data_IF_291953938964
#
_entry.id   IF_291953938964
#
_cell.length_a   1.000
_cell.length_b   1.000
_cell.length_c   1.000
_cell.angle_alpha   90.00
_cell.angle_beta   90.00
_cell.angle_gamma   90.00
#
_symmetry.space_group_name_H-M   'P 1'
#
loop_
_entity.id
_entity.type
_entity.pdbx_description
1 polymer ?
#
# COMPACT_ATOMS: atom_id res chain seq x y z
N UNK A 1 -7.10 -17.06 -10.74
CA UNK A 1 -7.18 -16.05 -9.73
C UNK A 1 -7.25 -14.61 -10.21
N UNK A 2 -8.23 -13.81 -10.11
CA UNK A 2 -8.21 -12.26 -10.59
C UNK A 2 -6.80 -12.21 -9.68
N UNK A 3 -6.18 -10.89 -9.92
CA UNK A 3 -4.90 -10.45 -9.84
C UNK A 3 -5.13 -8.83 -9.79
N UNK A 4 -5.08 -8.20 -8.12
CA UNK A 4 -4.36 -6.76 -8.46
C UNK A 4 -3.97 -5.86 -9.37
N UNK A 5 -4.72 -5.30 -10.02
CA UNK A 5 -4.45 -3.79 -11.19
C UNK A 5 -3.60 -2.83 -9.73
N UNK A 6 -2.31 -3.62 -9.86
CA UNK A 6 -1.49 -2.53 -8.78
C UNK A 6 -0.89 -0.98 -9.43
N UNK A 7 -1.19 -1.11 -10.89
CA UNK A 7 -0.72 0.42 -11.57
C UNK A 7 -1.84 1.18 -10.94
N UNK A 8 -3.23 1.01 -10.72
CA UNK A 8 -3.92 1.46 -10.15
C UNK A 8 -3.51 1.91 -8.31
N UNK A 9 -4.16 3.22 -7.96
CA UNK A 9 -4.20 3.38 -6.27
C UNK A 9 -5.23 2.87 -5.29
N UNK A 10 -4.38 1.84 -4.83
CA UNK A 10 -5.15 1.29 -3.43
C UNK A 10 -5.92 1.92 -3.07
N UNK A 11 -7.79 1.35 -2.95
CA UNK A 11 -8.56 2.31 -2.28
C UNK A 11 -8.63 1.14 -1.25
N UNK A 12 -9.99 1.65 -0.27
CA UNK A 12 -10.58 0.48 0.53
C UNK A 12 -11.64 -0.50 0.20
N UNK A 13 -11.90 -0.13 -1.00
CA UNK A 13 -13.14 -1.02 -1.82
C UNK A 13 -11.96 -2.04 -2.74
N UNK A 14 -11.05 -1.92 -3.18
CA UNK A 14 -9.84 -2.52 -3.86
C UNK A 14 -9.65 -3.59 -1.85
N UNK A 15 -9.11 -2.97 -1.18
CA UNK A 15 -8.62 -3.55 -0.07
C UNK A 15 -9.53 -4.95 0.48
N UNK A 16 -10.57 -4.18 0.57
CA UNK A 16 -11.99 -5.69 0.88
C UNK A 16 -11.92 -6.46 -0.12
N UNK A 17 -11.92 -5.95 -1.29
CA UNK A 17 -11.78 -7.70 -2.47
C UNK A 17 -10.88 -8.02 -2.62
N UNK A 18 -9.59 -7.46 -1.85
CA UNK A 18 -8.34 -8.31 -1.83
C UNK A 18 -8.58 -9.41 -0.56
N UNK A 19 -8.96 -8.56 0.65
CA UNK A 19 -9.59 -9.79 1.82
C UNK A 19 -10.73 -10.89 1.80
N UNK A 20 -11.69 -10.14 0.85
CA UNK A 20 -12.57 -11.43 0.65
C UNK A 20 -13.19 -12.25 -0.53
N UNK A 21 -12.06 -11.75 -1.58
CA UNK A 21 -12.29 -12.53 -2.84
C UNK A 21 -11.24 -13.23 -3.40
N UNK A 22 -10.23 -13.28 -2.92
CA UNK A 22 -8.68 -14.10 -3.04
C UNK A 22 -8.22 -13.34 -4.17
N UNK A 23 -8.06 -12.11 -4.61
CA UNK A 23 -7.92 -11.35 -5.52
C UNK A 23 -6.10 -11.11 -5.41
N UNK A 24 -5.03 -11.98 -6.11
CA UNK A 24 -3.59 -11.87 -5.67
C UNK A 24 -3.13 -10.96 -6.06
N UNK A 25 -1.78 -10.62 -5.02
CA UNK A 25 -1.35 -10.01 -5.08
C UNK A 25 0.11 -10.32 -6.33
N UNK A 26 0.30 -9.44 -7.27
CA UNK A 26 1.21 -9.80 -8.07
C UNK A 26 2.73 -10.11 -8.28
N UNK A 27 2.94 -9.42 -6.84
CA UNK A 27 4.52 -9.47 -6.54
C UNK A 27 4.86 -10.78 -5.03
N UNK A 28 6.06 -11.09 -5.18
CA UNK A 28 6.84 -11.68 -4.28
C UNK A 28 6.89 -10.91 -2.85
N UNK A 29 7.74 -9.88 -3.16
CA UNK A 29 7.74 -9.13 -2.58
C UNK A 29 7.27 -7.66 -2.74
N UNK A 30 7.10 -6.53 -1.69
CA UNK A 30 6.08 -5.39 -1.70
C UNK A 30 7.25 -4.46 -1.10
N UNK A 31 7.54 -3.05 -1.62
CA UNK A 31 7.76 -1.95 -1.41
C UNK A 31 6.73 -0.46 -0.90
N UNK A 32 6.42 -0.57 0.01
CA UNK A 32 5.38 0.75 0.30
C UNK A 32 6.33 1.55 1.01
N UNK A 33 5.57 2.84 0.01
CA UNK A 33 6.60 4.24 0.69
C UNK A 33 5.75 5.22 0.76
N UNK A 34 5.45 5.54 1.74
CA UNK A 34 4.79 6.89 2.45
C UNK A 34 4.59 7.89 1.63
N UNK A 35 3.57 8.66 0.87
CA UNK A 35 3.34 9.48 0.64
C UNK A 35 3.28 10.56 0.97
N UNK A 36 3.62 11.93 0.42
CA UNK A 36 3.32 13.06 1.00
C UNK A 36 2.25 13.87 1.11
N UNK A 37 1.38 12.97 0.53
CA UNK A 37 -0.18 13.63 0.33
C UNK A 37 -1.00 12.14 -0.08
N UNK A 38 -2.43 12.77 0.03
CA UNK A 38 -3.38 11.61 -0.15
C UNK A 38 -3.27 11.71 -1.77
N UNK A 39 -3.64 10.91 -2.63
CA UNK A 39 -3.50 10.99 -4.10
C UNK A 39 -5.15 11.32 -4.64
N UNK A 40 -6.51 10.84 -3.59
CA UNK A 40 -7.53 11.51 -4.01
C UNK A 40 -7.89 13.19 -3.52
N UNK A 41 -7.86 13.69 -2.42
CA UNK A 41 -8.36 14.86 -1.35
C UNK A 41 -6.89 15.56 -1.48
N UNK A 42 -6.03 15.03 -1.66
CA UNK A 42 -4.60 16.14 -1.67
C UNK A 42 -4.23 16.52 -0.01
N UNK A 43 -4.66 16.24 0.57
CA UNK A 43 -4.06 16.17 2.48
C UNK A 43 -2.82 15.29 2.40
N UNK A 44 -1.93 16.37 3.17
CA UNK A 44 -0.64 15.93 3.45
C UNK A 44 -0.54 14.62 4.47
N UNK A 45 -0.04 13.65 4.71
CA UNK A 45 0.13 12.96 5.41
C UNK A 45 0.65 13.69 6.94
N UNK A 46 0.48 13.55 7.91
CA UNK A 46 1.01 13.87 9.22
C UNK A 46 1.18 13.55 9.95
N UNK A 47 2.64 12.32 9.55
CA UNK A 47 3.35 11.85 10.14
C UNK A 47 4.42 12.85 10.63
N UNK A 48 5.13 12.77 11.88
CA UNK A 48 5.90 13.69 12.55
C UNK A 48 7.71 12.60 12.45
N UNK A 49 7.75 11.84 11.25
CA UNK A 49 8.59 10.87 11.87
C UNK A 49 9.75 12.05 9.97
N UNK A 50 11.10 12.58 10.60
CA UNK A 50 12.16 12.54 9.41
C UNK A 50 12.37 11.58 9.04
N UNK A 51 12.47 12.00 7.37
CA UNK A 51 12.43 10.64 5.98
C UNK A 51 11.09 9.33 5.91
N UNK A 52 11.04 9.01 4.01
CA UNK A 52 9.95 8.24 4.21
C UNK A 52 9.72 6.86 4.62
N UNK A 53 8.68 6.91 5.08
CA UNK A 53 8.55 5.50 5.79
C UNK A 53 8.51 4.40 4.47
N UNK A 54 9.64 3.45 4.55
CA UNK A 54 9.60 2.50 3.50
C UNK A 54 9.69 0.80 3.98
N UNK A 55 8.76 0.40 3.51
CA UNK A 55 8.18 -0.68 4.54
C UNK A 55 8.23 -2.11 3.54
N UNK A 56 8.98 -3.06 3.86
CA UNK A 56 9.07 -4.46 2.99
C UNK A 56 8.28 -5.23 3.67
N UNK A 57 7.45 -6.29 2.59
CA UNK A 57 6.69 -6.79 2.85
C UNK A 57 6.95 -8.25 2.10
N UNK A 58 6.67 -9.28 2.25
CA UNK A 58 6.86 -10.53 1.96
C UNK A 58 5.53 -11.28 1.48
N UNK A 59 5.19 -11.27 0.48
CA UNK A 59 3.47 -11.46 -0.04
C UNK A 59 3.64 -13.06 -0.43
N UNK A 60 4.66 -13.89 -0.03
CA UNK A 60 4.43 -15.55 0.11
C UNK A 60 3.83 -15.49 1.43
N UNK A 61 3.93 -14.72 1.86
CA UNK A 61 2.80 -14.75 3.50
C UNK A 61 1.99 -13.68 3.83
N UNK A 62 0.18 -13.68 2.91
CA UNK A 62 -0.62 -13.28 2.51
C UNK A 62 -1.02 -12.05 3.97
N UNK A 63 -0.57 -12.79 4.84
CA UNK A 63 -1.15 -12.09 6.56
C UNK A 63 0.01 -10.61 6.62
N UNK A 64 1.14 -10.98 6.20
CA UNK A 64 2.03 -9.36 6.30
C UNK A 64 0.97 -8.43 5.55
N UNK A 65 0.80 -8.69 4.00
CA UNK A 65 -0.34 -7.63 3.14
C UNK A 65 -1.88 -7.08 3.82
N UNK A 66 -2.14 -8.45 4.92
CA UNK A 66 -3.35 -8.28 5.66
C UNK A 66 -3.41 -7.62 6.83
N UNK A 67 -2.21 -7.55 7.19
CA UNK A 67 -1.65 -6.61 8.22
C UNK A 67 -1.45 -5.11 8.09
N UNK A 68 -0.49 -5.22 7.15
CA UNK A 68 -0.46 -3.49 6.63
C UNK A 68 -1.76 -2.97 6.03
N UNK A 69 -2.83 -3.17 5.27
CA UNK A 69 -3.69 -3.15 4.43
C UNK A 69 -4.55 -2.63 5.84
N UNK A 70 -4.84 -3.43 6.72
CA UNK A 70 -6.12 -3.18 8.19
C UNK A 70 -5.76 -2.29 9.04
N UNK A 71 -4.32 -1.42 8.94
CA UNK A 71 -3.61 -0.73 9.82
C UNK A 71 -4.54 0.74 9.12
N UNK A 72 -5.18 1.23 10.12
CA UNK A 72 -6.06 2.51 9.80
C UNK A 72 -5.25 3.75 9.65
N UNK A 73 -3.76 3.36 10.17
CA UNK A 73 -2.92 4.71 10.32
C UNK A 73 -2.31 5.09 8.59
N UNK A 74 -2.12 4.41 7.52
CA UNK A 74 -1.88 3.90 6.21
C UNK A 74 -2.83 4.45 5.35
N UNK A 75 -4.06 4.76 5.71
CA UNK A 75 -4.83 5.08 4.91
C UNK A 75 -5.24 7.14 5.35
N UNK A 76 -5.93 7.03 4.13
CA UNK A 76 -6.14 8.88 4.23
C UNK A 76 -7.42 8.98 5.28
N UNK A 77 -7.41 9.85 6.16
CA UNK A 77 -8.07 10.13 6.98
C UNK A 77 -9.56 10.77 6.43
N UNK A 78 -9.07 11.45 5.39
CA UNK A 78 -10.25 12.31 4.90
C UNK A 78 -10.82 11.61 3.54
N UNK A 79 -10.19 10.61 3.24
CA UNK A 79 -10.32 9.70 2.23
C UNK A 79 -10.58 8.36 2.18
N UNK A 80 -10.67 7.87 1.08
CA UNK A 80 -10.79 6.39 0.76
C UNK A 80 -9.30 5.34 0.16
N UNK A 81 -8.22 6.18 0.29
CA UNK A 81 -7.15 5.83 -0.70
C UNK A 81 -5.91 5.64 0.44
N UNK A 82 -5.08 4.23 0.14
CA UNK A 82 -4.05 4.29 1.10
C UNK A 82 -3.01 5.50 0.86
N UNK A 83 -2.48 6.01 1.94
CA UNK A 83 -1.11 6.90 1.88
C UNK A 83 0.65 6.17 1.46
N UNK A 84 0.29 5.33 0.70
CA UNK A 84 1.88 4.73 0.53
C UNK A 84 1.54 4.19 -1.27
N UNK A 85 2.49 4.48 -1.72
CA UNK A 85 3.07 4.28 -2.83
C UNK A 85 3.94 2.59 -3.17
N UNK A 86 3.32 1.79 -3.68
CA UNK A 86 3.94 0.02 -4.16
C UNK A 86 4.74 0.22 -4.94
N UNK A 87 5.77 -0.83 -4.50
CA UNK A 87 6.57 -1.50 -5.86
C UNK A 87 6.99 -2.71 -5.89
N UNK A 88 7.28 -3.09 -6.71
CA UNK A 88 8.41 -4.51 -6.91
C UNK A 88 9.54 -4.32 -6.15
N UNK A 89 10.47 -5.14 -6.00
CA UNK A 89 11.90 -4.72 -5.48
C UNK A 89 13.06 -3.86 -6.96
N UNK A 90 12.46 -4.56 -7.66
CA UNK A 90 13.56 -3.80 -8.59
C UNK A 90 13.17 -2.49 -9.49
N UNK A 91 12.23 -2.19 -9.05
CA UNK A 91 11.50 -0.86 -9.03
C UNK A 91 11.42 0.12 -7.92
N UNK A 92 12.07 -0.27 -6.49
CA UNK A 92 12.11 0.57 -5.61
C UNK A 92 13.44 1.33 -5.47
N UNK A 93 13.69 2.96 -5.62
CA UNK A 93 14.97 3.58 -5.62
C UNK A 93 15.11 4.07 -4.41
N UNK A 94 14.45 3.32 -3.25
CA UNK A 94 15.05 3.73 -1.87
C UNK A 94 15.53 2.23 -1.18
N UNK A 95 15.59 1.43 -1.84
CA UNK A 95 16.50 0.39 -1.95
C UNK A 95 17.82 -0.09 -2.37
N UNK A 96 18.35 0.75 -3.66
CA UNK A 96 19.15 1.05 -4.61
C UNK A 96 19.96 1.74 -4.21
#
# INVERSE_FOLDING_TARGET
>A
MEVVDVDTFLNKSLFYHILTNNLGWPWVETHFILRTYCINCKTNAVYFHDRPWHIVADMNEPEHLIHFLKNPEFWCFKGEYLMYDHYPLDECDFCT
#
